data_IF_229264832780
#
_entry.id   IF_229264832780
#
_cell.length_a   1.000
_cell.length_b   1.000
_cell.length_c   1.000
_cell.angle_alpha   90.00
_cell.angle_beta   90.00
_cell.angle_gamma   90.00
#
_symmetry.space_group_name_H-M   'P 1'
#
loop_
_entity.id
_entity.type
_entity.pdbx_description
1 polymer ?
#
# COMPACT_ATOMS: atom_id res chain seq x y z
N UNK A 1 0.82 22.99 3.92
CA UNK A 1 1.10 21.64 2.71
C UNK A 1 1.09 20.93 4.13
N UNK A 2 0.64 19.43 3.68
CA UNK A 2 1.46 18.48 4.77
C UNK A 2 2.46 17.70 4.14
N UNK A 3 3.99 17.01 4.84
CA UNK A 3 4.68 17.27 4.62
C UNK A 3 4.51 16.00 3.84
N UNK A 4 6.44 16.13 2.83
CA UNK A 4 6.06 14.87 1.53
C UNK A 4 6.76 13.28 2.66
N UNK A 5 7.02 12.64 1.87
CA UNK A 5 7.31 11.43 2.55
C UNK A 5 7.19 10.07 1.84
N UNK A 6 7.51 8.69 2.54
CA UNK A 6 6.13 7.46 2.30
C UNK A 6 5.67 7.34 3.36
N UNK A 7 4.73 6.05 3.14
CA UNK A 7 3.53 5.43 3.89
C UNK A 7 3.58 4.10 3.65
N UNK A 8 2.97 3.12 4.45
CA UNK A 8 2.53 1.67 4.70
C UNK A 8 0.86 1.81 4.63
N UNK A 9 0.22 1.48 3.95
CA UNK A 9 -0.98 0.76 4.17
C UNK A 9 -1.78 -0.28 4.58
N UNK A 10 -1.51 -0.87 5.41
CA UNK A 10 -2.73 -1.97 5.45
C UNK A 10 -3.88 -2.30 5.09
N UNK A 11 -4.07 -3.35 4.42
CA UNK A 11 -5.69 -3.32 4.04
C UNK A 11 -5.94 -5.17 4.51
N UNK A 12 -6.81 -5.09 5.18
CA UNK A 12 -8.03 -6.47 5.44
C UNK A 12 -8.54 -6.93 4.01
N UNK A 13 -8.17 -7.75 3.58
CA UNK A 13 -9.31 -8.41 2.66
C UNK A 13 -9.98 -9.39 3.40
N UNK A 14 -11.04 -9.28 3.47
CA UNK A 14 -11.75 -9.94 4.41
C UNK A 14 -12.63 -11.26 3.64
N UNK A 15 -13.10 -11.13 2.65
CA UNK A 15 -13.53 -12.11 1.59
C UNK A 15 -12.57 -12.58 0.22
N UNK A 16 -12.38 -13.99 -0.03
CA UNK A 16 -11.98 -13.80 -1.50
C UNK A 16 -12.60 -13.30 -2.71
N UNK A 17 -11.52 -12.38 -3.47
CA UNK A 17 -12.25 -11.23 -4.42
C UNK A 17 -10.87 -11.43 -5.65
N UNK A 18 -11.99 -10.88 -6.90
CA UNK A 18 -11.12 -10.14 -7.88
C UNK A 18 -11.26 -8.89 -8.54
N UNK A 19 -10.40 -8.38 -8.68
CA UNK A 19 -10.40 -6.42 -8.73
C UNK A 19 -10.07 -6.45 -10.13
N UNK A 20 -10.82 -5.96 -10.83
CA UNK A 20 -9.71 -4.89 -11.92
C UNK A 20 -9.33 -3.88 -11.96
N UNK A 21 -7.80 -3.56 -12.10
CA UNK A 21 -7.07 -2.37 -11.72
C UNK A 21 -6.53 -1.81 -12.39
N UNK A 22 -7.21 -0.68 -13.22
CA UNK A 22 -6.54 -0.19 -14.25
C UNK A 22 -5.51 -0.92 -15.38
N UNK A 23 -4.95 -0.23 -15.59
CA UNK A 23 -4.14 -1.27 -16.60
C UNK A 23 -3.24 -2.38 -16.33
N UNK A 24 -3.17 -3.03 -14.97
CA UNK A 24 -2.90 -3.88 -14.47
C UNK A 24 -4.06 -5.48 -14.88
N UNK A 25 -5.08 -5.00 -15.03
CA UNK A 25 -6.70 -5.80 -15.61
C UNK A 25 -7.29 -6.61 -14.34
N UNK A 26 -7.77 -7.75 -14.12
CA UNK A 26 -8.18 -7.99 -12.92
C UNK A 26 -6.64 -8.91 -12.24
N UNK A 27 -6.67 -8.84 -10.92
CA UNK A 27 -6.51 -9.42 -9.90
C UNK A 27 -6.56 -10.14 -8.71
N UNK A 28 -6.77 -11.25 -8.67
CA UNK A 28 -7.42 -12.10 -7.44
C UNK A 28 -6.50 -11.80 -5.81
N UNK A 29 -7.10 -11.72 -5.12
CA UNK A 29 -6.88 -11.64 -3.44
C UNK A 29 -7.37 -12.44 -2.47
N UNK A 30 -6.53 -13.41 -1.97
CA UNK A 30 -7.17 -13.94 -0.97
C UNK A 30 -7.46 -13.51 -0.07
N UNK A 31 -8.30 -13.93 1.14
CA UNK A 31 -7.83 -13.49 2.74
C UNK A 31 -7.19 -13.19 2.97
N UNK A 32 -6.98 -12.05 4.17
CA UNK A 32 -5.68 -12.01 4.54
C UNK A 32 -5.67 -10.41 4.54
N UNK A 33 -4.31 -9.93 5.03
CA UNK A 33 -3.55 -8.61 5.42
C UNK A 33 -2.62 -8.56 4.12
N UNK A 34 -2.69 -7.20 3.82
CA UNK A 34 -2.32 -6.88 2.82
C UNK A 34 -1.72 -4.98 2.61
N UNK A 35 0.17 -5.33 2.56
CA UNK A 35 0.80 -4.12 3.19
C UNK A 35 1.12 -3.12 1.51
N UNK A 36 0.61 -2.10 0.92
CA UNK A 36 0.67 -1.76 0.66
C UNK A 36 1.89 -0.41 0.71
N UNK A 37 3.51 -0.08 0.08
CA UNK A 37 3.89 0.56 -0.01
C UNK A 37 4.12 1.99 -1.30
N UNK A 38 4.13 3.11 -0.37
CA UNK A 38 3.83 4.22 -1.59
C UNK A 38 4.75 5.35 -0.94
N UNK A 39 5.01 6.29 -1.81
CA UNK A 39 5.60 7.79 -1.64
C UNK A 39 4.53 9.10 -1.75
N UNK A 40 4.97 10.33 -1.34
CA UNK A 40 3.98 10.92 -1.26
C UNK A 40 4.72 12.66 -2.19
N UNK A 41 5.76 12.51 -2.69
CA UNK A 41 6.82 13.75 -2.48
C UNK A 41 5.98 14.85 -3.84
N UNK A 42 5.22 14.89 -4.25
CA UNK A 42 4.68 15.88 -5.30
C UNK A 42 3.80 16.65 -4.72
N UNK A 43 2.89 17.65 -5.27
CA UNK A 43 1.87 18.19 -4.42
C UNK A 43 1.18 17.90 -3.45
N UNK A 44 1.03 18.34 -2.63
CA UNK A 44 0.02 18.29 -1.17
C UNK A 44 0.66 17.29 0.08
N UNK A 45 1.98 16.51 -0.53
CA UNK A 45 2.53 15.81 0.46
C UNK A 45 1.61 14.77 1.10
N UNK A 46 2.36 13.88 2.01
CA UNK A 46 0.81 13.02 2.91
C UNK A 46 -0.32 12.73 2.97
N UNK A 47 -0.63 14.34 2.84
CA UNK A 47 -2.22 14.50 2.49
C UNK A 47 -2.96 13.31 1.14
N UNK A 48 -2.08 12.54 0.68
CA UNK A 48 -2.22 11.60 -0.03
C UNK A 48 -2.36 10.25 0.58
N UNK A 49 -2.54 10.05 2.04
CA UNK A 49 -3.10 9.31 2.87
C UNK A 49 -4.48 9.31 3.27
N UNK A 50 -4.47 10.53 3.66
CA UNK A 50 -6.35 11.47 3.84
C UNK A 50 -7.69 10.77 2.42
N UNK A 51 -7.01 11.17 1.62
CA UNK A 51 -7.55 10.63 0.20
C UNK A 51 -8.06 8.88 -0.09
N UNK A 52 -6.57 8.32 0.98
CA UNK A 52 -6.86 7.26 0.58
C UNK A 52 -8.03 6.39 1.93
N UNK A 53 -7.76 7.12 2.65
CA UNK A 53 -9.01 6.84 3.89
C UNK A 53 -10.18 7.49 2.93
N UNK A 54 -10.32 8.32 2.79
CA UNK A 54 -11.83 8.83 2.16
C UNK A 54 -12.25 7.88 0.73
N UNK A 55 -11.27 7.42 0.22
CA UNK A 55 -11.88 5.94 -0.57
C UNK A 55 -12.14 4.64 -0.05
N UNK A 56 -11.71 4.43 1.44
CA UNK A 56 -11.56 3.01 2.54
C UNK A 56 -12.92 3.29 2.71
N UNK A 57 -13.33 4.80 3.15
CA UNK A 57 -14.46 4.76 4.07
C UNK A 57 -15.69 4.97 2.63
N UNK A 58 -15.53 5.01 1.57
CA UNK A 58 -16.65 5.63 0.65
C UNK A 58 -17.35 6.85 0.57
N UNK A 59 -16.31 7.83 1.10
CA UNK A 59 -16.57 9.37 0.93
C UNK A 59 -15.84 9.70 -0.40
N UNK A 60 -15.03 8.61 -1.06
CA UNK A 60 -14.75 9.07 -2.46
C UNK A 60 -14.76 7.66 -3.48
N UNK A 61 -15.06 8.28 -4.34
CA UNK A 61 -14.75 6.87 -5.67
C UNK A 61 -13.58 7.37 -6.73
N UNK A 62 -13.21 8.59 -6.64
CA UNK A 62 -12.38 8.87 -7.81
C UNK A 62 -11.25 8.13 -7.56
N UNK A 63 -10.15 7.04 -8.26
CA UNK A 63 -9.41 6.06 -8.28
C UNK A 63 -8.57 6.85 -9.36
N UNK A 64 -6.92 7.02 -8.78
CA UNK A 64 -6.52 7.28 -9.54
C UNK A 64 -5.03 6.34 -9.46
N UNK A 65 -4.75 6.13 -8.28
CA UNK A 65 -3.39 4.78 -8.25
C UNK A 65 -3.99 3.43 -7.76
N UNK A 66 -3.19 2.37 -8.40
CA UNK A 66 -3.63 1.06 -8.57
C UNK A 66 -4.32 0.67 -6.87
N UNK A 67 -3.89 1.47 -5.74
CA UNK A 67 -4.08 0.76 -4.47
C UNK A 67 -6.01 1.00 -4.40
N UNK A 68 -6.07 2.37 -4.92
CA UNK A 68 -7.21 3.22 -4.90
C UNK A 68 -8.35 2.16 -5.25
N UNK A 69 -8.26 0.87 -5.86
CA UNK A 69 -9.44 0.14 -6.65
C UNK A 69 -9.48 -1.07 -5.56
N UNK A 70 -8.35 -1.23 -4.82
CA UNK A 70 -8.33 -2.80 -4.10
C UNK A 70 -9.32 -1.62 -2.70
N UNK A 71 -9.11 0.30 -1.78
CA UNK A 71 -9.41 0.77 -1.19
C UNK A 71 -11.10 1.00 -1.12
N UNK A 72 -11.18 1.01 -2.40
CA UNK A 72 -12.82 1.11 -2.89
C UNK A 72 -13.23 -0.19 -2.96
N UNK A 73 -12.84 -1.53 -3.06
CA UNK A 73 -13.87 -2.32 -2.71
C UNK A 73 -14.43 -2.42 -1.70
N UNK A 74 -15.59 -3.11 -1.67
CA UNK A 74 -16.45 -3.51 -0.43
C UNK A 74 -16.21 -4.89 0.14
N UNK A 75 -15.38 -5.42 -0.18
CA UNK A 75 -14.39 -6.39 -0.03
C UNK A 75 -13.17 -6.44 1.04
N UNK A 76 -12.52 -5.64 0.84
CA UNK A 76 -11.56 -4.70 1.43
C UNK A 76 -11.96 -3.35 3.06
N UNK A 77 -10.84 -3.33 4.01
CA UNK A 77 -10.75 -2.51 4.52
C UNK A 77 -9.44 -2.24 5.10
N UNK A 78 -9.37 -0.56 5.18
CA UNK A 78 -7.78 0.00 5.64
C UNK A 78 -7.84 -0.39 7.07
N UNK A 79 -7.12 -1.08 7.34
CA UNK A 79 -6.86 -1.70 8.82
C UNK A 79 -5.79 -0.68 9.64
N UNK A 80 -4.86 -0.47 8.99
CA UNK A 80 -4.02 0.64 9.82
C UNK A 80 -2.54 1.50 8.60
N UNK A 81 -2.62 2.72 9.29
CA UNK A 81 -1.81 3.40 8.54
C UNK A 81 0.09 3.55 8.63
N UNK A 82 0.87 3.75 8.46
CA UNK A 82 1.72 3.99 8.91
C UNK A 82 2.25 4.88 7.77
N UNK A 83 3.28 6.25 8.35
CA UNK A 83 3.70 7.52 7.55
C UNK A 83 5.04 7.67 8.15
N UNK A 84 6.05 7.89 7.08
CA UNK A 84 7.37 8.13 7.15
C UNK A 84 7.70 9.99 6.10
N UNK A 85 7.26 10.54 7.35
CA UNK A 85 7.10 12.14 6.87
C UNK A 85 9.34 12.22 6.43
N UNK A 86 9.24 12.76 5.67
CA UNK A 86 10.75 13.62 5.02
C UNK A 86 11.25 12.39 4.49
N UNK A 87 10.46 11.38 4.43
CA UNK A 87 11.54 10.06 4.07
C UNK A 87 11.48 9.07 3.32
N UNK A 88 12.00 9.01 2.35
CA UNK A 88 12.07 8.75 0.93
C UNK A 88 12.74 7.28 1.03
N UNK A 89 11.80 6.65 0.94
CA UNK A 89 12.30 4.91 1.85
C UNK A 89 11.32 4.05 1.03
N UNK A 90 10.46 4.56 -0.06
CA UNK A 90 9.66 3.41 -0.59
C UNK A 90 9.94 1.87 -1.73
N UNK A 91 11.29 2.11 -1.91
CA UNK A 91 12.01 0.95 -2.38
C UNK A 91 12.61 0.18 -1.04
N UNK A 92 13.01 0.85 -0.57
CA UNK A 92 14.10 0.36 1.06
C UNK A 92 12.50 -0.34 1.51
N UNK A 93 11.44 -0.20 1.70
CA UNK A 93 10.70 -0.93 2.37
C UNK A 93 10.09 -1.95 1.14
N UNK A 94 10.31 -1.72 0.34
CA UNK A 94 9.62 -2.42 -0.78
C UNK A 94 10.67 -3.72 -0.76
N UNK A 95 11.84 -3.70 -0.85
CA UNK A 95 12.91 -4.66 -1.10
C UNK A 95 12.70 -5.29 0.91
N UNK A 96 12.52 -5.05 1.49
CA UNK A 96 12.27 -5.53 3.48
C UNK A 96 11.11 -6.31 2.94
N UNK A 97 10.32 -6.42 2.43
CA UNK A 97 9.01 -7.05 2.34
C UNK A 97 9.67 -8.34 1.81
N UNK A 98 10.55 -8.31 0.56
CA UNK A 98 10.78 -9.59 0.20
C UNK A 98 11.75 -9.88 1.00
N UNK A 99 12.64 -9.47 1.59
CA UNK A 99 14.00 -9.96 2.72
C UNK A 99 12.82 -10.77 3.63
N UNK A 100 11.78 -10.38 3.78
CA UNK A 100 10.65 -10.70 4.90
C UNK A 100 9.73 -12.34 4.41
N UNK A 101 10.42 -12.42 3.04
CA UNK A 101 9.45 -13.72 2.17
C UNK A 101 8.14 -13.31 1.99
N UNK A 102 8.05 -12.37 2.49
CA UNK A 102 6.55 -11.81 2.11
C UNK A 102 5.82 -11.96 0.26
N UNK A 103 4.79 -12.57 0.22
CA UNK A 103 4.26 -12.86 -1.07
C UNK A 103 3.74 -11.44 -1.97
N UNK A 104 4.63 -11.31 -3.02
CA UNK A 104 4.23 -10.00 -3.90
C UNK A 104 3.19 -10.37 -4.32
N UNK A 105 2.17 -8.99 -4.75
CA UNK A 105 1.20 -9.21 -5.73
C UNK A 105 1.89 -8.46 -7.27
N UNK A 106 2.32 -9.40 -8.12
CA UNK A 106 2.83 -8.89 -8.84
C UNK A 106 3.19 -7.66 -9.47
N UNK A 107 3.98 -6.41 -10.31
CA UNK A 107 3.95 -5.54 -10.78
C UNK A 107 2.79 -4.43 -10.64
N UNK A 108 2.47 -4.52 -9.30
CA UNK A 108 1.46 -3.70 -8.41
C UNK A 108 2.00 -2.33 -7.62
N UNK A 109 1.72 -1.20 -8.46
CA UNK A 109 2.25 -0.06 -8.20
C UNK A 109 3.71 0.25 -8.31
N UNK A 110 4.62 -0.65 -9.13
CA UNK A 110 5.94 -0.60 -9.06
C UNK A 110 5.98 -0.24 -10.85
N UNK A 111 5.36 0.99 -11.20
CA UNK A 111 5.48 1.59 -12.80
C UNK A 111 6.75 2.52 -13.32
N UNK A 112 7.41 3.02 -11.86
CA UNK A 112 8.25 3.60 -11.93
C UNK A 112 9.18 3.64 -11.22
N UNK A 113 9.47 2.60 -10.76
CA UNK A 113 10.56 1.54 -10.55
C UNK A 113 11.27 0.31 -10.88
N UNK A 114 12.45 -0.38 -10.40
CA UNK A 114 12.54 -1.48 -10.58
C UNK A 114 11.85 -2.56 -9.52
N UNK A 115 11.15 -2.12 -8.53
CA UNK A 115 10.72 -3.06 -7.87
C UNK A 115 9.84 -4.29 -8.36
N UNK A 116 9.90 -5.40 -7.81
CA UNK A 116 8.92 -6.47 -8.47
C UNK A 116 7.31 -6.01 -7.94
N UNK A 117 7.25 -5.41 -6.96
CA UNK A 117 5.94 -4.93 -6.54
C UNK A 117 5.76 -3.83 -5.26
N UNK A 118 5.13 -3.29 -5.07
CA UNK A 118 4.72 -2.35 -4.17
C UNK A 118 3.15 -3.06 -3.19
N UNK A 119 3.26 -4.20 -3.34
CA UNK A 119 2.16 -4.77 -2.61
C UNK A 119 2.09 -5.85 -2.01
N UNK A 120 2.34 -6.49 -1.03
CA UNK A 120 2.40 -7.60 -0.71
C UNK A 120 1.36 -8.23 0.59
N UNK A 121 1.02 -9.61 0.26
CA UNK A 121 0.55 -10.36 1.38
C UNK A 121 1.25 -10.82 1.98
N UNK A 122 1.48 -10.82 3.65
CA UNK A 122 1.61 -11.40 4.72
C UNK A 122 0.90 -11.68 5.59
N UNK A 123 1.56 -12.45 6.77
CA UNK A 123 0.97 -13.01 7.98
C UNK A 123 1.14 -11.96 9.04
N UNK A 124 -0.37 -11.49 9.15
CA UNK A 124 -0.26 -10.50 10.52
C UNK A 124 -1.22 -9.66 10.22
N UNK A 125 -0.83 -8.64 11.69
CA UNK A 125 -2.25 -7.53 11.34
C UNK A 125 -1.64 -6.24 11.37
N UNK A 126 -0.15 -6.30 11.37
CA UNK A 126 0.80 -5.53 11.59
C UNK A 126 2.13 -5.07 10.87
N UNK A 127 2.83 -4.01 10.42
CA UNK A 127 4.44 -4.39 9.77
C UNK A 127 5.01 -5.23 10.25
N UNK A 128 5.55 -6.21 10.12
CA UNK A 128 6.65 -7.15 10.47
C UNK A 128 7.58 -6.23 11.00
N UNK A 129 8.22 -6.91 12.14
CA UNK A 129 8.99 -6.20 12.58
C UNK A 129 10.76 -5.98 12.10
N UNK A 130 10.72 -6.83 11.34
CA UNK A 130 11.91 -6.26 10.53
C UNK A 130 11.91 -4.64 9.21
N UNK A 131 10.65 -4.83 9.13
CA UNK A 131 10.44 -3.93 8.26
C UNK A 131 9.98 -2.64 9.42
N UNK A 132 9.34 -2.85 10.59
CA UNK A 132 9.10 -1.37 11.58
C UNK A 132 11.12 -1.17 12.05
N UNK A 133 12.15 -1.61 12.17
CA UNK A 133 13.41 -1.02 11.98
C UNK A 133 13.54 -0.56 11.51
N UNK A 134 13.41 -0.76 10.11
CA UNK A 134 13.56 0.18 8.74
C UNK A 134 12.86 1.30 9.05
N UNK A 135 11.34 1.43 9.37
CA UNK A 135 10.94 2.77 9.64
C UNK A 135 11.31 3.19 10.77
N UNK A 136 12.24 3.07 11.24
CA UNK A 136 12.73 3.78 12.44
C UNK A 136 14.36 4.31 12.71
N UNK A 137 14.91 3.30 11.85
CA UNK A 137 16.68 3.94 11.74
C UNK A 137 16.60 4.47 10.28
N UNK A 138 15.92 5.36 9.51
CA UNK A 138 16.85 6.38 8.99
C UNK A 138 15.55 7.33 8.50
#
# INVERSE_FOLDING_TARGET
>A
MADPGSYVLIVAVEQPTTITIGALGDRSFATGHYAYVGSAFGPGGLSRVDRHRELADGDRETRHWHIDYLLGSTATQLATVEQFPDRDIECALATAFVDAGCEPVAAFGASDCDCVSHLWKFDGTSLPDGIKKISRSA
#
